data_IF_865976234382
#
_entry.id   IF_865976234382
#
_cell.length_a   1.000
_cell.length_b   1.000
_cell.length_c   1.000
_cell.angle_alpha   90.00
_cell.angle_beta   90.00
_cell.angle_gamma   90.00
#
_symmetry.space_group_name_H-M   'P 1'
#
loop_
_entity.id
_entity.type
_entity.pdbx_description
1 polymer ?
#
# COMPACT_ATOMS: atom_id res chain seq x y z
N UNK A 1 34.94 -48.92 37.96
CA UNK A 1 35.20 -47.99 37.02
C UNK A 1 34.26 -47.97 35.34
N UNK A 2 34.25 -48.86 35.07
CA UNK A 2 34.27 -49.92 34.37
C UNK A 2 32.48 -49.31 33.47
N UNK A 3 31.81 -48.94 34.31
CA UNK A 3 30.61 -48.41 33.93
C UNK A 3 29.86 -47.03 33.63
N UNK A 4 30.76 -46.47 34.11
CA UNK A 4 30.42 -44.66 33.91
C UNK A 4 30.90 -44.63 31.81
N UNK A 5 32.37 -44.91 31.87
CA UNK A 5 33.00 -44.90 30.64
C UNK A 5 32.00 -45.83 29.46
N UNK A 6 31.03 -46.86 29.44
CA UNK A 6 29.95 -47.08 28.90
C UNK A 6 28.77 -46.19 28.81
N UNK A 7 28.33 -45.35 29.92
CA UNK A 7 27.60 -44.49 29.67
C UNK A 7 27.73 -43.20 28.78
N UNK A 8 28.99 -43.22 29.05
CA UNK A 8 29.31 -42.03 28.69
C UNK A 8 29.95 -41.59 26.96
N UNK A 9 30.14 -43.39 26.29
CA UNK A 9 30.00 -43.67 25.14
C UNK A 9 29.01 -43.51 24.58
N UNK A 10 27.95 -44.30 25.32
CA UNK A 10 26.48 -44.11 24.48
C UNK A 10 25.92 -42.45 24.31
N UNK A 11 26.59 -41.91 25.28
CA UNK A 11 25.67 -40.77 25.04
C UNK A 11 26.31 -39.95 23.94
N UNK A 12 27.56 -39.43 23.55
CA UNK A 12 28.42 -39.39 22.62
C UNK A 12 27.96 -39.64 20.83
N UNK A 13 27.66 -41.18 21.38
CA UNK A 13 26.64 -41.72 20.27
C UNK A 13 25.32 -41.18 19.94
N UNK A 14 24.53 -40.61 21.34
CA UNK A 14 23.15 -40.31 20.97
C UNK A 14 23.46 -38.54 20.58
N UNK A 15 24.55 -37.70 20.52
CA UNK A 15 24.35 -36.67 20.28
C UNK A 15 25.03 -36.80 19.07
N UNK A 16 26.37 -37.67 18.39
CA UNK A 16 26.30 -37.71 17.04
C UNK A 16 25.51 -37.91 16.09
N UNK A 17 24.38 -39.40 16.43
CA UNK A 17 23.27 -39.55 15.42
C UNK A 17 22.21 -38.04 15.76
N UNK A 18 22.11 -37.12 16.72
CA UNK A 18 20.86 -36.30 16.95
C UNK A 18 21.82 -34.89 15.70
N UNK A 19 22.75 -35.25 15.50
CA UNK A 19 23.73 -34.08 14.43
C UNK A 19 23.64 -34.66 13.17
N UNK A 20 23.45 -35.78 13.28
CA UNK A 20 23.68 -36.27 12.00
C UNK A 20 21.90 -36.34 11.38
N UNK A 21 21.03 -36.79 12.22
CA UNK A 21 19.58 -36.46 12.14
C UNK A 21 19.46 -35.02 11.36
N UNK A 22 19.99 -33.80 12.46
CA UNK A 22 19.95 -32.50 12.05
C UNK A 22 20.15 -32.50 10.60
N UNK A 23 21.72 -32.82 10.29
CA UNK A 23 22.20 -32.57 9.27
C UNK A 23 21.42 -33.34 7.76
N UNK A 24 21.05 -34.15 7.81
CA UNK A 24 20.09 -34.82 7.04
C UNK A 24 18.48 -34.47 6.90
N UNK A 25 18.07 -33.80 7.72
CA UNK A 25 17.09 -32.69 7.64
C UNK A 25 16.91 -31.14 7.00
N UNK A 26 18.42 -31.35 6.66
CA UNK A 26 18.74 -30.21 6.05
C UNK A 26 19.44 -30.01 4.74
N UNK A 27 19.83 -30.91 4.31
CA UNK A 27 20.54 -31.70 3.22
C UNK A 27 19.85 -31.03 1.82
N UNK A 28 18.41 -31.73 1.50
CA UNK A 28 17.46 -31.24 0.51
C UNK A 28 16.83 -30.48 0.50
N UNK A 29 16.89 -28.70 1.17
CA UNK A 29 17.38 -27.85 1.39
C UNK A 29 18.40 -27.45 0.98
N UNK A 30 19.72 -27.46 1.16
CA UNK A 30 21.36 -26.74 1.23
C UNK A 30 21.87 -27.95 0.14
N UNK A 31 21.69 -28.68 -0.66
CA UNK A 31 22.36 -29.43 -1.01
C UNK A 31 23.07 -30.01 -0.01
N UNK A 32 24.00 -31.04 -0.27
CA UNK A 32 24.98 -32.11 -0.07
C UNK A 32 25.97 -31.28 1.50
N UNK A 33 26.08 -31.04 2.39
CA UNK A 33 26.60 -30.50 3.44
C UNK A 33 28.02 -31.45 3.23
N UNK A 34 28.10 -32.44 2.78
CA UNK A 34 29.54 -32.86 2.43
C UNK A 34 30.68 -32.44 1.30
N UNK A 35 31.17 -31.84 1.46
CA UNK A 35 32.25 -30.65 0.31
C UNK A 35 31.00 -29.55 -0.12
N UNK A 36 30.25 -28.95 0.39
CA UNK A 36 29.87 -27.71 -0.02
C UNK A 36 30.92 -26.61 0.28
N UNK A 37 31.98 -26.51 -1.20
CA UNK A 37 33.09 -25.61 -1.38
C UNK A 37 32.11 -24.94 -2.38
N UNK A 38 31.03 -23.72 -1.60
CA UNK A 38 30.64 -22.73 -1.78
C UNK A 38 31.82 -21.97 -2.70
N UNK A 39 32.08 -21.37 -4.05
CA UNK A 39 33.20 -21.01 -4.56
C UNK A 39 33.58 -19.62 -4.44
N UNK A 40 32.14 -18.90 -3.76
CA UNK A 40 32.23 -17.84 -3.14
C UNK A 40 32.48 -17.46 -1.52
N UNK A 41 32.19 -18.84 -1.27
CA UNK A 41 31.81 -18.83 0.58
C UNK A 41 33.13 -18.48 1.16
N UNK A 42 33.48 -17.74 1.78
CA UNK A 42 34.48 -17.45 2.24
C UNK A 42 34.11 -18.40 3.84
N UNK A 43 34.87 -19.39 3.85
CA UNK A 43 35.23 -20.16 5.47
C UNK A 43 35.37 -19.12 6.74
N UNK A 44 36.41 -17.78 6.22
CA UNK A 44 36.78 -16.78 7.44
C UNK A 44 35.68 -15.24 7.37
N UNK A 45 34.65 -16.08 6.64
CA UNK A 45 33.21 -14.64 6.87
C UNK A 45 33.12 -14.30 8.26
N UNK A 46 33.82 -12.87 8.63
CA UNK A 46 33.16 -12.76 10.33
C UNK A 46 31.79 -12.19 9.91
N UNK A 47 30.47 -12.74 10.43
CA UNK A 47 29.66 -12.46 10.24
C UNK A 47 28.93 -10.99 10.97
N UNK A 48 29.22 -9.92 10.06
CA UNK A 48 28.82 -8.77 11.22
C UNK A 48 27.70 -8.21 12.18
N UNK A 49 28.22 -7.87 13.47
CA UNK A 49 27.02 -7.76 14.54
C UNK A 49 25.66 -7.51 13.57
N UNK A 50 24.68 -7.55 14.82
CA UNK A 50 23.16 -7.51 14.55
C UNK A 50 23.01 -6.28 14.40
N UNK A 51 22.62 -5.38 13.18
CA UNK A 51 22.31 -3.72 13.29
C UNK A 51 21.48 -3.34 14.46
N UNK A 52 21.72 -3.41 15.45
CA UNK A 52 21.57 -2.99 16.92
C UNK A 52 20.52 -4.32 17.70
N UNK A 53 21.44 -4.23 18.97
CA UNK A 53 21.30 -4.67 20.43
C UNK A 53 19.84 -4.39 20.79
N UNK A 54 18.80 -3.37 20.12
CA UNK A 54 17.48 -3.00 20.35
C UNK A 54 16.42 -3.87 19.16
N UNK A 55 15.69 -3.98 19.72
CA UNK A 55 14.23 -4.90 19.05
C UNK A 55 13.75 -3.43 18.34
N UNK A 56 13.48 -2.60 19.05
CA UNK A 56 12.82 -1.41 18.22
C UNK A 56 13.66 -0.84 17.47
N UNK A 57 14.66 -0.85 17.34
CA UNK A 57 15.22 -0.05 16.19
C UNK A 57 15.49 -0.80 14.83
N UNK A 58 15.48 -2.00 14.93
CA UNK A 58 14.81 -3.06 13.78
C UNK A 58 13.24 -3.02 13.74
N UNK A 59 12.41 -2.54 14.34
CA UNK A 59 10.95 -2.20 13.94
C UNK A 59 11.21 -1.20 13.20
N UNK A 60 11.58 0.05 13.88
CA UNK A 60 11.65 1.62 13.31
C UNK A 60 12.47 1.38 11.24
N UNK A 61 13.44 0.26 11.36
CA UNK A 61 13.76 0.39 9.57
C UNK A 61 12.78 -0.51 9.22
N UNK A 62 12.35 -1.08 9.86
CA UNK A 62 10.68 -1.99 8.81
C UNK A 62 9.63 -0.94 8.19
N UNK A 63 9.70 -0.30 8.64
CA UNK A 63 8.51 0.69 8.45
C UNK A 63 9.13 1.80 7.50
N UNK A 64 10.57 1.93 7.00
CA UNK A 64 10.93 2.67 6.44
C UNK A 64 11.76 1.80 5.17
N UNK A 65 11.79 0.82 5.16
CA UNK A 65 12.46 -0.36 4.18
C UNK A 65 11.18 -1.19 3.43
N UNK A 66 10.65 -1.88 4.13
CA UNK A 66 9.44 -2.80 3.86
C UNK A 66 8.66 -2.35 2.90
N UNK A 67 8.80 -2.50 0.82
CA UNK A 67 8.14 -2.50 -0.09
C UNK A 67 6.51 -2.80 0.61
N UNK A 68 6.17 -4.00 1.07
CA UNK A 68 5.01 -4.66 1.31
C UNK A 68 4.03 -3.42 2.01
N UNK A 69 4.75 -3.11 2.90
CA UNK A 69 4.29 -2.11 4.16
C UNK A 69 3.53 -0.50 3.14
N UNK A 70 4.83 -0.13 2.69
CA UNK A 70 4.49 1.22 1.84
C UNK A 70 3.24 0.81 0.75
N UNK A 71 3.11 -0.23 -0.09
CA UNK A 71 2.15 -0.61 -0.70
C UNK A 71 0.89 -0.88 -0.46
N UNK A 72 0.61 -1.27 1.30
CA UNK A 72 -0.28 -1.14 1.81
C UNK A 72 -1.03 0.41 2.13
N UNK A 73 0.08 1.10 2.69
CA UNK A 73 0.12 2.46 3.18
C UNK A 73 -0.42 3.34 1.78
N UNK A 74 0.07 3.20 0.38
CA UNK A 74 -0.76 3.70 -0.66
C UNK A 74 -1.84 3.55 -1.31
N UNK A 75 -2.50 1.80 -0.46
CA UNK A 75 -3.61 1.84 -1.02
C UNK A 75 -4.45 2.16 0.02
N UNK A 76 -4.27 2.55 1.48
CA UNK A 76 -5.06 3.51 2.08
C UNK A 76 -5.45 4.75 1.64
N UNK A 77 -4.23 5.19 1.00
CA UNK A 77 -3.78 6.73 0.61
C UNK A 77 -5.11 6.69 -0.53
N UNK A 78 -5.12 5.68 -1.39
CA UNK A 78 -5.75 5.77 -2.79
C UNK A 78 -7.21 4.99 -2.05
N UNK A 79 -7.68 4.65 -1.34
CA UNK A 79 -9.22 4.23 -0.71
C UNK A 79 -9.31 5.72 -0.10
N UNK A 80 -8.55 6.31 0.51
CA UNK A 80 -9.25 7.79 1.34
C UNK A 80 -9.44 8.85 0.14
N UNK A 81 -8.80 9.06 -0.86
CA UNK A 81 -9.28 9.57 -2.33
C UNK A 81 -10.49 9.74 -3.15
N UNK A 82 -10.57 8.53 -3.35
CA UNK A 82 -12.18 7.82 -2.93
C UNK A 82 -12.87 8.15 -3.03
N UNK A 83 -13.01 8.33 -1.87
CA UNK A 83 -14.17 8.88 -0.56
C UNK A 83 -14.26 10.01 -1.02
N UNK A 84 -12.92 10.78 -0.80
CA UNK A 84 -13.28 12.63 -0.61
C UNK A 84 -13.97 12.79 -2.49
N UNK A 85 -13.63 11.80 -3.34
CA UNK A 85 -13.94 12.05 -4.62
C UNK A 85 -15.99 12.11 -4.25
N UNK A 86 -16.10 10.83 -4.16
CA UNK A 86 -17.58 10.72 -3.89
C UNK A 86 -18.22 11.44 -3.35
N UNK A 87 -17.61 12.07 -2.12
CA UNK A 87 -17.91 12.94 -1.23
C UNK A 87 -18.38 14.64 -2.11
N UNK A 88 -17.24 15.32 -2.66
CA UNK A 88 -16.92 16.45 -3.85
C UNK A 88 -18.33 16.66 -4.66
N UNK A 89 -18.51 15.00 -5.39
CA UNK A 89 -19.68 15.06 -5.97
C UNK A 89 -21.01 15.75 -5.11
N UNK A 90 -20.88 15.84 -3.79
CA UNK A 90 -22.31 16.65 -3.39
C UNK A 90 -22.01 18.13 -3.28
N UNK A 91 -20.95 18.30 -3.12
CA UNK A 91 -20.30 19.95 -3.17
C UNK A 91 -20.99 20.97 -3.74
N UNK A 92 -21.45 21.95 -3.75
CA UNK A 92 -22.02 22.92 -4.53
C UNK A 92 -20.99 23.34 -5.43
N UNK A 93 -21.10 23.69 -6.60
CA UNK A 93 -20.59 24.19 -7.78
C UNK A 93 -20.32 25.39 -8.22
N UNK A 94 -19.49 26.28 -8.14
CA UNK A 94 -19.83 27.65 -9.19
C UNK A 94 -19.37 28.22 -10.14
N UNK A 95 -19.88 27.96 -11.10
CA UNK A 95 -19.21 28.01 -12.78
C UNK A 95 -19.38 29.50 -12.98
N UNK A 96 -18.52 30.13 -13.78
CA UNK A 96 -18.11 31.56 -14.71
C UNK A 96 -18.67 31.20 -15.97
N UNK A 97 -19.50 31.41 -16.75
CA UNK A 97 -19.91 30.97 -18.28
C UNK A 97 -19.47 32.37 -18.92
N UNK A 98 -18.42 32.75 -19.91
CA UNK A 98 -18.48 33.67 -20.56
C UNK A 98 -18.99 33.25 -22.47
N UNK A 99 -19.76 33.93 -22.87
CA UNK A 99 -19.68 33.90 -24.08
C UNK A 99 -19.98 35.08 -25.00
N UNK A 100 -18.59 35.26 -26.09
CA UNK A 100 -18.57 35.99 -27.21
C UNK A 100 -18.67 35.36 -28.21
N UNK A 101 -20.18 36.34 -29.59
CA UNK A 101 -20.42 36.17 -30.06
C UNK A 101 -20.36 37.65 -31.09
N UNK A 102 -19.81 37.31 -32.36
CA UNK A 102 -19.72 38.13 -33.34
C UNK A 102 -20.68 37.58 -34.66
N UNK A 103 -21.71 38.55 -34.34
CA UNK A 103 -22.80 37.90 -35.72
C UNK A 103 -23.22 39.20 -36.92
N UNK A 104 -22.51 38.70 -37.66
CA UNK A 104 -22.15 39.41 -39.48
C UNK A 104 -23.16 38.96 -40.32
N UNK A 105 -23.87 40.12 -40.89
CA UNK A 105 -24.46 39.91 -41.58
C UNK A 105 -24.34 40.73 -42.71
N UNK A 106 -24.03 40.52 -44.37
CA UNK A 106 -23.30 40.97 -45.33
C UNK A 106 -24.68 41.83 -45.98
N UNK A 107 -25.91 40.88 -46.12
CA UNK A 107 -26.94 41.23 -46.66
C UNK A 107 -28.44 40.70 -45.99
N UNK A 108 -29.35 41.93 -45.72
CA UNK A 108 -30.31 41.51 -45.03
C UNK A 108 -31.28 40.81 -45.75
N UNK A 109 -32.18 40.34 -45.37
CA UNK A 109 -33.12 39.31 -46.26
C UNK A 109 -34.06 39.44 -47.48
N UNK A 110 -34.27 41.04 -47.11
CA UNK A 110 -34.80 42.17 -48.19
C UNK A 110 -33.84 42.83 -49.29
N UNK A 111 -34.06 43.07 -49.99
CA UNK A 111 -33.01 43.56 -51.37
C UNK A 111 -33.63 44.97 -50.67
N UNK A 112 -32.27 45.44 -50.53
CA UNK A 112 -32.05 47.19 -49.90
C UNK A 112 -31.67 47.32 -48.43
N UNK A 113 -31.71 46.29 -47.72
CA UNK A 113 -31.61 46.44 -46.11
C UNK A 113 -30.35 45.97 -45.98
N UNK A 114 -29.45 47.50 -45.18
CA UNK A 114 -27.90 47.54 -44.81
C UNK A 114 -27.79 45.82 -43.68
N UNK A 115 -26.23 45.61 -43.91
CA UNK A 115 -26.01 44.13 -43.69
C UNK A 115 -26.05 44.76 -41.94
N UNK A 116 -26.13 43.77 -41.10
CA UNK A 116 -25.78 44.73 -39.83
C UNK A 116 -24.57 43.29 -39.03
N UNK A 117 -23.99 44.24 -38.24
CA UNK A 117 -23.08 43.73 -37.11
C UNK A 117 -23.49 43.89 -35.69
N UNK A 118 -23.80 42.70 -35.08
CA UNK A 118 -23.70 42.54 -33.69
C UNK A 118 -23.14 41.98 -33.21
N UNK A 119 -22.33 42.47 -31.94
CA UNK A 119 -21.06 42.10 -31.34
C UNK A 119 -22.11 41.61 -29.82
N UNK A 120 -21.90 40.52 -29.26
CA UNK A 120 -22.62 40.44 -27.83
C UNK A 120 -21.53 39.69 -26.92
N UNK A 121 -21.68 39.84 -25.78
CA UNK A 121 -20.28 39.64 -24.76
C UNK A 121 -21.41 39.41 -23.78
N UNK A 122 -21.42 37.63 -22.85
CA UNK A 122 -22.24 37.52 -22.22
C UNK A 122 -21.52 36.83 -20.91
N UNK A 123 -21.82 37.50 -19.92
CA UNK A 123 -20.87 36.89 -18.47
C UNK A 123 -22.08 36.52 -17.65
N UNK A 124 -21.74 35.37 -17.50
CA UNK A 124 -22.62 34.69 -16.09
C UNK A 124 -22.30 33.67 -15.20
N UNK A 125 -22.79 33.75 -14.05
CA UNK A 125 -21.96 32.85 -12.67
C UNK A 125 -23.37 31.52 -12.64
N UNK A 126 -23.01 30.92 -12.72
CA UNK A 126 -23.63 29.63 -12.46
C UNK A 126 -23.51 28.58 -11.01
N UNK A 127 -24.17 28.54 -10.34
CA UNK A 127 -24.14 28.25 -8.84
C UNK A 127 -25.18 26.69 -8.88
N UNK A 128 -24.27 25.80 -8.31
CA UNK A 128 -25.47 24.15 -8.32
C UNK A 128 -25.11 23.96 -7.03
N UNK A 129 -26.60 23.93 -6.48
CA UNK A 129 -26.22 23.14 -4.92
C UNK A 129 -27.28 21.86 -5.01
N UNK A 130 -26.83 20.67 -4.75
CA UNK A 130 -27.82 19.62 -4.66
C UNK A 130 -28.21 19.38 -3.56
N UNK A 131 -29.58 19.77 -3.20
CA UNK A 131 -30.36 20.18 -2.12
C UNK A 131 -30.96 18.85 -1.61
N UNK A 132 -30.82 17.41 -3.05
CA UNK A 132 -31.32 16.24 -2.20
C UNK A 132 -30.97 15.18 -3.65
N UNK A 133 -29.87 13.85 -3.57
CA UNK A 133 -29.71 13.47 -4.59
C UNK A 133 -30.38 12.20 -4.45
N UNK A 134 -31.33 11.94 -4.31
CA UNK A 134 -32.20 10.66 -3.81
C UNK A 134 -31.52 9.42 -3.38
N UNK A 135 -30.81 9.50 -2.27
CA UNK A 135 -30.02 8.44 -1.30
C UNK A 135 -28.80 7.90 -2.32
N UNK A 136 -28.77 7.99 -3.71
CA UNK A 136 -27.91 7.08 -4.60
C UNK A 136 -26.42 7.58 -4.26
N UNK A 137 -26.08 8.87 -4.06
CA UNK A 137 -24.87 9.36 -3.59
C UNK A 137 -24.59 8.71 -2.36
N UNK A 138 -25.57 8.78 -1.20
CA UNK A 138 -25.45 8.74 -0.11
C UNK A 138 -24.63 7.22 0.01
N UNK A 139 -25.96 6.57 -0.60
CA UNK A 139 -25.29 4.85 -0.64
C UNK A 139 -24.08 4.63 -1.06
N UNK A 140 -23.22 5.34 -2.29
CA UNK A 140 -22.30 5.17 -2.81
C UNK A 140 -20.77 5.25 -1.41
N UNK A 141 -21.03 6.31 -0.67
CA UNK A 141 -20.20 6.67 0.21
C UNK A 141 -20.21 5.82 1.66
N UNK A 142 -21.70 5.07 1.99
CA UNK A 142 -21.49 3.95 2.92
C UNK A 142 -20.68 2.96 2.39
N UNK A 143 -20.96 2.35 0.75
CA UNK A 143 -20.15 1.35 0.31
C UNK A 143 -18.80 1.40 -0.08
N UNK A 144 -18.27 2.90 0.37
CA UNK A 144 -16.74 2.81 0.54
C UNK A 144 -16.01 2.79 1.93
N UNK A 145 -17.30 3.12 2.73
CA UNK A 145 -16.68 3.26 4.18
C UNK A 145 -16.13 1.86 4.54
N UNK A 146 -16.41 0.61 4.40
CA UNK A 146 -15.91 -0.65 4.63
C UNK A 146 -14.70 -0.92 4.15
N UNK A 147 -13.76 -0.04 3.10
CA UNK A 147 -12.27 -0.71 3.00
C UNK A 147 -11.64 0.34 4.00
N UNK A 148 -11.68 0.97 4.41
CA UNK A 148 -11.25 2.03 5.55
C UNK A 148 -11.27 1.22 7.04
N UNK A 149 -12.24 -0.09 6.86
CA UNK A 149 -12.42 -0.58 8.15
C UNK A 149 -11.18 -2.25 7.97
N UNK A 150 -11.08 -2.51 7.13
CA UNK A 150 -10.75 -3.60 6.59
C UNK A 150 -8.84 -3.08 7.00
N UNK A 151 -8.76 -1.63 6.81
CA UNK A 151 -7.18 -1.28 7.20
C UNK A 151 -6.81 -1.23 8.98
N UNK A 152 -7.99 -1.11 9.79
CA UNK A 152 -7.63 -1.47 10.75
C UNK A 152 -7.19 -2.60 11.42
N UNK A 153 -7.68 -3.64 10.79
CA UNK A 153 -6.99 -4.88 11.06
C UNK A 153 -5.65 -5.24 11.02
N UNK A 154 -4.98 -4.59 9.90
CA UNK A 154 -3.59 -4.48 9.96
C UNK A 154 -2.88 -3.79 11.14
N UNK A 155 -3.39 -2.99 11.68
CA UNK A 155 -2.85 -1.87 12.83
C UNK A 155 -2.97 -3.14 14.47
N UNK A 156 -4.33 -4.12 14.07
CA UNK A 156 -4.50 -4.66 15.64
C UNK A 156 -3.63 -5.92 15.31
N UNK A 157 -3.28 -6.48 13.96
CA UNK A 157 -2.39 -7.57 13.31
C UNK A 157 -0.53 -7.38 14.08
N UNK A 158 -0.25 -5.74 14.10
CA UNK A 158 0.91 -5.77 14.82
C UNK A 158 1.27 -5.12 16.19
N UNK A 159 -0.44 -5.16 17.07
CA UNK A 159 -0.42 -5.46 18.36
C UNK A 159 -0.39 -6.53 18.85
N UNK A 160 -1.28 -7.18 18.44
CA UNK A 160 -1.45 -8.44 19.07
C UNK A 160 0.10 -9.47 18.75
N UNK A 161 1.04 -9.30 17.90
CA UNK A 161 2.30 -9.96 17.75
C UNK A 161 3.05 -9.34 19.23
N UNK A 162 2.90 -7.82 19.53
CA UNK A 162 3.89 -7.74 20.79
C UNK A 162 3.43 -8.22 22.00
N UNK A 163 2.34 -8.66 21.95
CA UNK A 163 2.00 -9.49 23.23
C UNK A 163 2.27 -10.69 23.80
N UNK A 164 2.26 -11.64 22.76
CA UNK A 164 2.58 -13.21 23.12
C UNK A 164 3.96 -13.41 23.10
N UNK A 165 5.15 -12.55 23.61
CA UNK A 165 6.16 -12.92 23.60
C UNK A 165 6.51 -12.60 25.63
N UNK A 166 5.77 -12.53 26.28
CA UNK A 166 5.67 -12.67 27.60
C UNK A 166 5.12 -14.07 27.79
#
# INVERSE_FOLDING_TARGET
MKARDAVDFNAAQRDEMDAQTKAAATEPWIASADGLVHPWLREDACIPDLLGDDEDAWVSQIDDHCPALRAAAAAIGAADTEIAKQRAGQQPTLDIVATYGNNDQDVGTFPGQSGYRIRTLTLGLQLNIPLYSSGTQSAKVLVDAPLVRADRQFACGRSCAATLSL
#
